data_IF_311632943261
#
_entry.id   IF_311632943261
#
_cell.length_a   1.000
_cell.length_b   1.000
_cell.length_c   1.000
_cell.angle_alpha   90.00
_cell.angle_beta   90.00
_cell.angle_gamma   90.00
#
_symmetry.space_group_name_H-M   'P 1'
#
loop_
_entity.id
_entity.type
_entity.pdbx_description
1 polymer ?
#
# COMPACT_ATOMS: atom_id res chain seq x y z
N UNK A 1 1.30 -19.81 -18.90
CA UNK A 1 1.66 -18.78 -17.92
C UNK A 1 2.76 -18.17 -17.98
N UNK A 2 2.95 -16.67 -18.44
CA UNK A 2 3.87 -15.81 -18.78
C UNK A 2 3.61 -14.40 -17.92
N UNK A 3 4.77 -13.62 -17.69
CA UNK A 3 4.70 -12.61 -17.37
C UNK A 3 3.75 -11.35 -18.53
N UNK A 4 3.17 -10.87 -17.84
CA UNK A 4 2.18 -9.59 -18.80
C UNK A 4 3.08 -8.15 -18.70
N UNK A 5 3.49 -7.87 -19.72
CA UNK A 5 4.33 -6.99 -20.56
C UNK A 5 3.44 -5.79 -21.11
N UNK A 6 3.23 -4.55 -20.21
CA UNK A 6 2.48 -3.41 -21.13
C UNK A 6 3.20 -2.22 -21.49
N UNK A 7 3.44 -2.06 -22.63
CA UNK A 7 4.68 -1.61 -23.34
C UNK A 7 3.87 0.35 -23.16
N UNK A 8 4.49 1.18 -23.39
CA UNK A 8 4.53 2.69 -22.55
C UNK A 8 2.84 3.16 -23.90
N UNK A 9 2.96 2.56 -25.46
CA UNK A 9 2.22 2.80 -26.12
C UNK A 9 0.97 2.13 -25.38
N UNK A 10 0.74 1.49 -24.72
CA UNK A 10 -0.67 0.32 -25.15
C UNK A 10 -1.13 1.28 -23.10
N UNK A 11 -2.46 0.79 -23.14
CA UNK A 11 -3.15 0.81 -21.60
C UNK A 11 -3.78 -0.49 -21.18
N UNK A 12 -3.44 -0.70 -20.25
CA UNK A 12 -4.06 -1.85 -19.72
C UNK A 12 -5.60 -1.62 -19.25
N UNK A 13 -6.41 -1.62 -19.51
CA UNK A 13 -7.65 -2.18 -19.20
C UNK A 13 -8.48 -3.32 -19.03
N UNK A 14 -9.26 -3.27 -17.11
CA UNK A 14 -9.45 -4.51 -16.76
C UNK A 14 -10.93 -4.36 -16.27
N UNK A 15 -12.14 -4.70 -17.28
CA UNK A 15 -13.51 -4.69 -17.50
C UNK A 15 -13.89 -5.18 -15.88
N UNK A 16 -15.19 -4.32 -15.14
CA UNK A 16 -15.87 -4.62 -13.85
C UNK A 16 -16.15 -6.19 -13.97
N UNK A 17 -15.94 -6.76 -13.32
CA UNK A 17 -16.42 -8.50 -13.12
C UNK A 17 -14.74 -9.18 -13.42
N UNK A 18 -13.97 -8.56 -13.70
CA UNK A 18 -12.98 -9.81 -14.10
C UNK A 18 -11.97 -10.08 -13.35
N UNK A 19 -11.91 -11.34 -13.73
CA UNK A 19 -10.74 -12.42 -12.78
C UNK A 19 -9.62 -12.79 -12.89
N UNK A 20 -8.52 -12.05 -12.54
CA UNK A 20 -6.85 -12.11 -12.78
C UNK A 20 -6.30 -12.85 -12.27
N UNK A 21 -6.03 -14.14 -12.72
CA UNK A 21 -5.38 -15.24 -11.68
C UNK A 21 -3.68 -15.48 -11.93
N UNK A 22 -2.72 -14.69 -11.41
CA UNK A 22 -1.56 -14.75 -11.52
C UNK A 22 -0.94 -16.15 -10.92
N UNK A 23 -0.34 -16.99 -11.85
CA UNK A 23 -0.64 -18.44 -11.66
C UNK A 23 1.83 -18.58 -11.96
N UNK A 24 2.51 -19.23 -11.24
CA UNK A 24 3.54 -19.99 -11.29
C UNK A 24 4.45 -18.84 -11.53
N UNK A 25 4.31 -17.97 -10.93
CA UNK A 25 5.09 -16.82 -10.53
C UNK A 25 5.10 -16.08 -11.01
N UNK A 26 3.86 -15.82 -11.91
CA UNK A 26 3.94 -14.66 -13.20
C UNK A 26 3.54 -13.76 -12.50
N UNK A 27 3.67 -12.44 -13.24
CA UNK A 27 3.41 -11.00 -12.41
C UNK A 27 2.93 -10.17 -13.66
N UNK A 28 2.34 -8.79 -13.53
CA UNK A 28 2.12 -7.79 -14.62
C UNK A 28 2.87 -6.70 -14.14
N UNK A 29 4.00 -6.49 -15.62
CA UNK A 29 4.46 -4.89 -15.40
C UNK A 29 4.23 -3.91 -16.51
N UNK A 30 3.64 -3.06 -16.29
CA UNK A 30 2.85 -1.92 -17.12
C UNK A 30 4.14 -0.74 -16.98
N UNK A 31 4.63 -0.49 -18.16
CA UNK A 31 5.05 0.72 -18.68
C UNK A 31 3.98 2.02 -18.87
N UNK A 32 2.74 2.23 -18.60
CA UNK A 32 1.91 2.76 -19.00
C UNK A 32 1.04 2.73 -17.94
N UNK A 33 -0.38 3.03 -17.67
CA UNK A 33 -1.29 3.47 -16.97
C UNK A 33 -2.09 2.14 -16.80
N UNK A 34 -2.61 2.10 -15.76
CA UNK A 34 -3.95 0.35 -15.48
C UNK A 34 -5.17 1.24 -15.12
N UNK A 35 -6.18 0.94 -15.72
CA UNK A 35 -7.19 1.19 -15.56
C UNK A 35 -8.33 -0.21 -15.09
N UNK A 36 -8.55 0.17 -13.75
CA UNK A 36 -9.30 -1.42 -13.43
C UNK A 36 -10.89 -0.47 -12.97
N UNK A 37 -11.51 -0.32 -13.86
CA UNK A 37 -12.80 0.46 -12.66
C UNK A 37 -13.90 -0.95 -12.31
N UNK A 38 -14.13 -1.34 -11.73
CA UNK A 38 -14.96 -2.28 -11.50
C UNK A 38 -16.24 -1.77 -10.45
N UNK A 39 -17.34 -2.33 -9.93
CA UNK A 39 -18.26 -1.79 -9.29
C UNK A 39 -18.64 -2.85 -8.28
N UNK A 40 -19.44 -2.34 -6.99
CA UNK A 40 -19.97 -2.85 -6.28
C UNK A 40 -20.62 -4.31 -6.50
N UNK A 41 -21.44 -4.19 -7.53
CA UNK A 41 -21.90 -5.54 -7.88
C UNK A 41 -20.85 -6.63 -8.78
N UNK A 42 -19.94 -5.73 -9.55
CA UNK A 42 -19.16 -6.56 -10.51
C UNK A 42 -17.91 -6.13 -9.75
N UNK A 43 -17.20 -6.53 -8.81
CA UNK A 43 -15.71 -5.91 -8.51
C UNK A 43 -14.76 -6.70 -9.23
N UNK A 44 -13.50 -6.29 -9.06
CA UNK A 44 -12.42 -7.07 -10.41
C UNK A 44 -11.78 -7.62 -9.41
N UNK A 45 -11.65 -8.87 -9.32
CA UNK A 45 -10.06 -9.74 -8.41
C UNK A 45 -9.38 -10.27 -9.69
N UNK A 46 -8.15 -9.90 -8.48
CA UNK A 46 -6.69 -9.78 -8.94
C UNK A 46 -6.34 -10.75 -8.27
N UNK A 47 -5.45 -12.18 -8.20
CA UNK A 47 -5.30 -12.77 -7.04
C UNK A 47 -4.13 -13.95 -7.74
N UNK A 48 -3.57 -14.94 -6.70
CA UNK A 48 -3.00 -16.22 -6.88
C UNK A 48 -3.55 -17.31 -6.25
N UNK A 49 -4.35 -18.52 -7.16
CA UNK A 49 -4.68 -19.68 -6.84
C UNK A 49 -3.74 -20.73 -6.32
N UNK A 50 -2.46 -20.35 -6.76
CA UNK A 50 -1.46 -21.22 -6.46
C UNK A 50 -0.54 -20.84 -5.62
N UNK A 51 -0.70 -19.53 -5.19
CA UNK A 51 -0.09 -18.82 -4.20
C UNK A 51 1.35 -18.67 -4.75
N UNK A 52 1.77 -18.83 -5.82
CA UNK A 52 3.22 -18.48 -6.75
C UNK A 52 2.97 -17.15 -7.66
N UNK A 53 1.89 -16.66 -7.58
CA UNK A 53 1.57 -15.43 -8.65
C UNK A 53 2.33 -14.26 -7.73
N UNK A 54 2.94 -13.40 -8.26
CA UNK A 54 3.88 -12.24 -7.96
C UNK A 54 3.12 -11.31 -8.33
N UNK A 55 4.30 -9.91 -8.35
CA UNK A 55 3.29 -8.88 -8.27
C UNK A 55 2.58 -7.68 -9.15
N UNK A 56 2.04 -6.88 -9.20
CA UNK A 56 1.86 -5.80 -10.14
C UNK A 56 2.45 -5.25 -9.86
N UNK A 57 3.14 -3.79 -11.09
CA UNK A 57 4.13 -2.89 -10.87
C UNK A 57 3.73 -1.97 -12.33
N UNK A 58 3.53 -0.77 -11.66
CA UNK A 58 3.53 0.22 -12.38
C UNK A 58 4.81 0.92 -12.58
N UNK A 59 5.32 0.72 -13.69
CA UNK A 59 6.82 2.26 -13.66
C UNK A 59 6.75 3.69 -14.73
N UNK A 60 7.02 4.52 -14.16
CA UNK A 60 7.18 5.92 -15.17
C UNK A 60 6.16 6.24 -16.15
N UNK A 61 4.63 6.37 -15.25
CA UNK A 61 4.10 6.72 -15.96
C UNK A 61 3.14 7.73 -15.63
N UNK A 62 3.00 9.00 -16.61
CA UNK A 62 2.55 10.14 -16.20
C UNK A 62 1.46 10.09 -16.12
N UNK A 63 0.39 9.81 -16.98
CA UNK A 63 -1.12 9.62 -16.97
C UNK A 63 -1.68 8.73 -15.65
N UNK A 64 -2.73 9.21 -15.04
CA UNK A 64 -3.39 8.43 -13.57
C UNK A 64 -3.44 7.18 -13.95
N UNK A 65 -2.97 6.55 -13.64
CA UNK A 65 -3.99 4.68 -13.21
C UNK A 65 -4.77 5.43 -12.46
N UNK A 66 -6.24 3.73 -12.68
CA UNK A 66 -7.31 4.07 -11.79
C UNK A 66 -7.77 3.37 -11.14
N UNK A 67 -7.93 2.91 -10.18
CA UNK A 67 -8.23 1.42 -9.36
C UNK A 67 -9.34 1.59 -8.54
N UNK A 68 -10.68 1.42 -8.82
CA UNK A 68 -11.95 1.37 -8.14
C UNK A 68 -12.91 0.03 -8.22
N UNK A 69 -13.20 -0.75 -6.91
CA UNK A 69 -13.23 -1.87 -6.62
C UNK A 69 -12.45 -3.14 -7.09
N UNK A 70 -11.54 -2.74 -6.81
CA UNK A 70 -10.45 -4.17 -7.15
C UNK A 70 -10.07 -4.91 -5.84
N UNK A 71 -10.46 -6.11 -6.14
CA UNK A 71 -9.57 -7.00 -4.75
C UNK A 71 -8.36 -7.61 -4.84
N UNK A 72 -6.98 -7.60 -4.28
CA UNK A 72 -6.27 -8.35 -4.68
C UNK A 72 -6.12 -9.56 -3.52
N UNK A 73 -5.69 -10.51 -3.82
CA UNK A 73 -5.90 -11.87 -2.54
C UNK A 73 -4.49 -12.31 -3.06
N UNK A 74 -3.77 -13.01 -2.50
CA UNK A 74 -2.89 -14.17 -2.53
C UNK A 74 -1.79 -13.74 -3.19
N UNK A 75 -1.03 -12.28 -3.36
CA UNK A 75 0.07 -12.08 -4.05
C UNK A 75 1.55 -11.54 -3.44
N UNK A 76 2.37 -12.17 -3.90
CA UNK A 76 3.90 -11.89 -3.61
C UNK A 76 3.81 -10.65 -4.01
N UNK A 77 5.44 -10.07 -3.74
CA UNK A 77 6.42 -8.96 -3.69
C UNK A 77 7.35 -9.55 -5.34
N UNK A 78 7.17 -8.50 -6.15
CA UNK A 78 8.00 -8.85 -7.62
C UNK A 78 9.56 -9.19 -7.15
N UNK A 79 9.60 -10.21 -7.32
CA UNK A 79 11.43 -10.68 -7.64
C UNK A 79 11.50 -11.94 -8.64
N UNK A 80 12.46 -11.63 -9.29
CA UNK A 80 13.15 -12.37 -10.35
C UNK A 80 15.07 -12.08 -10.39
N UNK A 81 15.47 -13.02 -11.50
CA UNK A 81 16.71 -12.59 -11.46
C UNK A 81 17.66 -11.26 -11.65
N UNK A 82 16.68 -10.52 -12.28
CA UNK A 82 16.81 -8.78 -12.57
C UNK A 82 16.23 -8.26 -11.51
N UNK A 83 15.48 -8.10 -10.80
CA UNK A 83 14.44 -7.14 -10.02
C UNK A 83 13.91 -8.14 -8.25
N UNK A 84 14.44 -7.52 -7.67
CA UNK A 84 13.39 -7.58 -6.24
C UNK A 84 12.94 -6.48 -5.90
N UNK A 85 11.55 -6.51 -5.78
CA UNK A 85 10.38 -5.18 -4.88
C UNK A 85 9.78 -5.38 -3.67
N UNK A 86 10.08 -5.05 -2.64
CA UNK A 86 9.66 -4.90 -1.26
C UNK A 86 7.67 -5.46 -1.84
N UNK A 87 6.75 -4.88 -2.49
CA UNK A 87 5.40 -4.84 -2.85
C UNK A 87 5.46 -5.69 -3.53
N UNK A 88 4.06 -6.12 -3.11
CA UNK A 88 2.66 -7.04 -4.19
C UNK A 88 2.02 -6.01 -5.16
N UNK A 89 2.29 -4.98 -4.79
CA UNK A 89 1.33 -3.90 -5.92
C UNK A 89 1.94 -2.94 -5.45
N UNK A 90 2.75 -2.17 -6.91
CA UNK A 90 3.53 -1.17 -6.81
C UNK A 90 3.51 -0.14 -7.88
N UNK A 91 3.62 1.19 -7.05
CA UNK A 91 3.61 2.58 -8.44
C UNK A 91 5.05 3.23 -7.63
N UNK A 92 5.39 3.27 -8.80
CA UNK A 92 6.91 4.05 -9.22
C UNK A 92 7.03 4.93 -10.24
N UNK A 93 7.27 6.39 -9.71
CA UNK A 93 7.59 7.20 -10.73
C UNK A 93 6.01 7.92 -11.20
N UNK A 94 4.96 7.58 -10.86
CA UNK A 94 3.57 7.30 -11.45
C UNK A 94 2.74 8.16 -10.68
N UNK A 95 1.45 8.49 -11.27
CA UNK A 95 0.15 8.98 -10.47
C UNK A 95 -1.37 7.87 -10.22
N UNK A 96 -1.22 7.78 -9.25
CA UNK A 96 -2.43 7.09 -8.94
C UNK A 96 -3.85 7.43 -7.89
N UNK A 97 -5.32 6.55 -8.96
CA UNK A 97 -6.39 6.71 -7.58
C UNK A 97 -6.48 5.57 -7.58
N UNK A 98 -6.72 5.17 -6.01
CA UNK A 98 -7.74 4.18 -5.58
C UNK A 98 -8.53 4.64 -5.05
N UNK A 99 -9.90 3.66 -5.49
CA UNK A 99 -11.47 4.41 -4.40
C UNK A 99 -12.00 2.54 -4.15
N UNK A 100 -12.52 2.05 -2.92
CA UNK A 100 -12.92 1.05 -2.93
C UNK A 100 -11.91 -0.39 -3.06
N UNK A 101 -11.02 -0.03 -2.30
CA UNK A 101 -9.98 -1.31 -2.76
C UNK A 101 -9.40 -2.38 -1.20
N UNK A 102 -9.04 -3.49 -1.79
CA UNK A 102 -8.95 -4.50 -0.67
C UNK A 102 -7.93 -5.36 -1.13
N UNK A 103 -6.88 -5.57 0.14
CA UNK A 103 -5.35 -5.95 -0.15
C UNK A 103 -5.70 -7.24 0.92
N UNK A 104 -5.73 -8.17 0.50
CA UNK A 104 -5.98 -9.48 1.97
C UNK A 104 -5.21 -10.81 1.25
N UNK A 105 -4.69 -11.08 1.99
CA UNK A 105 -3.50 -12.52 2.57
C UNK A 105 -2.80 -11.95 1.41
N UNK A 106 -1.94 -11.37 1.57
CA UNK A 106 -0.08 -11.28 0.89
C UNK A 106 0.29 -12.48 1.89
N UNK A 107 0.75 -13.19 0.53
CA UNK A 107 2.07 -14.37 0.80
C UNK A 107 3.40 -13.96 1.20
N UNK A 108 3.92 -13.43 0.52
CA UNK A 108 5.66 -13.03 1.11
C UNK A 108 5.68 -11.83 0.06
N UNK A 109 6.42 -10.67 0.51
CA UNK A 109 7.16 -9.74 0.38
C UNK A 109 6.96 -8.73 1.91
N UNK A 110 7.76 -7.82 1.36
CA UNK A 110 7.86 -6.55 3.06
C UNK A 110 6.63 -5.89 3.19
N UNK A 111 5.88 -5.77 1.73
CA UNK A 111 4.99 -4.42 2.04
C UNK A 111 3.88 -5.35 1.06
N UNK A 112 2.82 -4.76 1.02
CA UNK A 112 1.39 -5.20 -0.07
C UNK A 112 1.30 -4.17 -0.61
N UNK A 113 0.98 -3.00 -0.59
CA UNK A 113 1.57 -1.57 -1.52
C UNK A 113 2.34 -0.86 -1.28
N UNK A 114 3.35 -0.69 -2.13
CA UNK A 114 4.31 -0.03 -2.13
C UNK A 114 3.95 1.39 -3.06
N UNK A 115 4.22 2.73 -2.63
CA UNK A 115 4.05 3.29 -3.59
C UNK A 115 5.55 4.39 -3.74
N UNK A 116 6.30 4.78 -4.29
CA UNK A 116 7.31 5.30 -4.62
C UNK A 116 7.80 6.49 -5.58
N UNK A 117 7.96 7.20 -5.07
CA UNK A 117 8.37 8.75 -6.12
C UNK A 117 7.19 9.09 -6.83
N UNK A 118 5.82 9.02 -6.18
CA UNK A 118 4.60 9.35 -6.86
C UNK A 118 3.49 10.16 -6.58
N UNK A 119 2.27 10.17 -6.83
CA UNK A 119 1.13 11.07 -6.51
C UNK A 119 0.44 10.37 -6.22
N UNK A 120 -0.81 10.24 -5.26
CA UNK A 120 -1.45 9.72 -5.06
C UNK A 120 -2.86 10.31 -4.56
N UNK A 121 -4.28 9.66 -4.62
CA UNK A 121 -5.52 9.99 -4.09
C UNK A 121 -5.94 8.39 -3.67
N UNK A 122 -5.74 8.16 -2.51
CA UNK A 122 -6.59 6.99 -2.04
C UNK A 122 -7.62 7.18 -1.39
N UNK A 123 -8.53 6.82 -1.27
CA UNK A 123 -9.87 6.42 -0.82
C UNK A 123 -10.73 5.00 -0.52
N UNK A 124 -11.11 4.63 0.90
CA UNK A 124 -11.90 3.77 1.14
C UNK A 124 -11.20 2.22 1.08
N UNK A 125 -9.35 2.11 1.43
CA UNK A 125 -8.86 1.07 1.37
C UNK A 125 -8.75 0.51 2.58
N UNK A 126 -8.88 -0.98 2.55
CA UNK A 126 -8.78 -1.96 3.37
C UNK A 126 -7.83 -2.96 3.50
N UNK A 127 -7.06 -3.85 4.62
CA UNK A 127 -5.79 -4.20 4.21
C UNK A 127 -6.49 -5.43 5.28
N UNK A 128 -6.43 -6.40 5.31
CA UNK A 128 -6.25 -7.51 6.38
C UNK A 128 -5.30 -8.66 6.09
N UNK A 129 -4.86 -9.20 7.21
CA UNK A 129 -3.59 -10.19 7.05
C UNK A 129 -2.67 -10.14 6.36
N UNK A 130 -1.72 -8.69 6.59
CA UNK A 130 -0.60 -8.50 5.94
C UNK A 130 0.71 -9.45 6.29
N UNK A 131 1.52 -9.83 5.59
CA UNK A 131 2.44 -10.54 6.10
C UNK A 131 3.94 -10.21 6.60
N UNK A 132 3.63 -8.66 6.35
CA UNK A 132 4.70 -7.88 7.00
C UNK A 132 4.36 -6.45 6.73
N UNK A 133 4.70 -5.50 6.15
CA UNK A 133 4.05 -3.61 6.05
C UNK A 133 3.05 -4.22 5.33
N UNK A 134 1.85 -3.66 5.49
CA UNK A 134 0.68 -2.86 4.63
C UNK A 134 0.48 -2.56 3.59
N UNK A 135 0.95 -1.01 3.85
CA UNK A 135 1.51 0.08 3.13
C UNK A 135 2.43 0.83 3.27
N UNK A 136 3.53 0.83 2.90
CA UNK A 136 4.61 1.90 2.53
C UNK A 136 4.77 3.06 1.59
N UNK A 137 5.44 4.05 1.71
CA UNK A 137 5.29 5.31 0.90
C UNK A 137 6.72 5.81 0.82
N UNK A 138 7.00 5.91 0.18
CA UNK A 138 8.58 6.68 -0.48
C UNK A 138 8.65 7.62 -1.24
N UNK A 139 8.81 8.50 -0.62
CA UNK A 139 9.63 10.05 -1.65
C UNK A 139 8.23 10.35 -2.16
N UNK A 140 6.76 10.27 -1.71
CA UNK A 140 5.44 10.70 -2.35
C UNK A 140 4.70 11.56 -1.77
N UNK A 141 3.69 11.81 -2.05
CA UNK A 141 2.86 13.14 -1.84
C UNK A 141 1.55 12.85 -2.58
N UNK A 142 0.73 12.89 -1.04
CA UNK A 142 -0.81 12.34 -1.59
C UNK A 142 -1.91 12.87 0.01
N UNK A 143 -2.72 12.11 -0.78
CA UNK A 143 -3.94 12.08 0.33
C UNK A 143 -4.75 10.39 0.29
N UNK A 144 -4.92 10.26 1.67
CA UNK A 144 -5.68 9.15 1.78
C UNK A 144 -7.14 9.68 2.81
N UNK A 145 -8.00 9.30 2.57
CA UNK A 145 -9.50 9.35 3.11
C UNK A 145 -9.88 7.88 3.44
N UNK A 146 -10.36 7.26 5.00
CA UNK A 146 -10.52 6.33 4.92
C UNK A 146 -10.37 4.72 5.06
N UNK A 147 -9.17 4.66 5.53
CA UNK A 147 -8.04 3.71 5.47
C UNK A 147 -8.31 2.48 6.72
N UNK A 148 -8.30 1.52 6.32
CA UNK A 148 -8.55 0.31 7.45
C UNK A 148 -7.46 -0.89 7.34
N UNK A 149 -6.44 -1.00 8.29
CA UNK A 149 -5.60 -1.96 8.73
C UNK A 149 -5.73 -2.93 9.55
N UNK A 150 -6.01 -4.45 9.31
CA UNK A 150 -6.52 -5.49 10.66
C UNK A 150 -5.51 -6.58 10.04
N UNK A 151 -4.78 -6.96 11.31
CA UNK A 151 -3.97 -8.00 11.63
C UNK A 151 -2.64 -7.79 10.52
N UNK A 152 -2.23 -6.80 10.39
CA UNK A 152 -0.88 -6.14 9.73
C UNK A 152 0.72 -7.20 10.90
N UNK A 153 1.35 -8.17 9.98
CA UNK A 153 2.24 -8.65 11.24
C UNK A 153 3.58 -8.07 11.31
N UNK A 154 3.91 -6.85 10.67
CA UNK A 154 4.75 -5.80 10.78
C UNK A 154 3.91 -3.79 10.77
N UNK A 155 4.23 -3.21 10.14
CA UNK A 155 3.87 -1.81 10.24
C UNK A 155 2.58 -1.76 9.45
N UNK A 156 1.30 -0.67 9.65
CA UNK A 156 0.26 -0.93 9.24
C UNK A 156 0.89 -0.08 8.11
N UNK A 157 0.86 1.27 8.29
CA UNK A 157 1.57 2.57 7.22
C UNK A 157 2.85 2.85 7.68
N UNK A 158 3.88 3.14 7.06
CA UNK A 158 5.39 3.17 6.89
C UNK A 158 5.39 4.32 6.08
N UNK A 159 6.09 5.42 6.39
CA UNK A 159 6.15 6.61 5.29
C UNK A 159 7.65 7.14 5.73
N UNK A 160 7.96 7.15 4.54
CA UNK A 160 9.75 7.79 4.61
C UNK A 160 9.60 9.16 3.30
N UNK A 161 10.42 10.35 3.50
CA UNK A 161 10.43 11.35 3.01
C UNK A 161 9.25 11.65 2.28
N UNK A 162 7.92 11.04 2.59
CA UNK A 162 6.67 11.66 2.35
C UNK A 162 6.24 12.58 2.96
N UNK A 163 4.78 13.36 2.32
CA UNK A 163 4.24 14.60 2.58
C UNK A 163 2.93 13.64 2.11
N UNK A 164 1.56 13.54 3.47
CA UNK A 164 0.46 13.15 3.19
C UNK A 164 -0.51 13.61 4.22
N UNK A 165 -1.53 13.95 3.65
CA UNK A 165 -3.10 14.22 4.67
C UNK A 165 -3.71 12.71 4.49
N UNK A 166 -3.84 12.32 5.87
CA UNK A 166 -4.90 11.30 6.32
C UNK A 166 -6.31 11.83 6.92
N UNK A 167 -7.72 11.19 6.53
CA UNK A 167 -8.34 11.17 7.11
C UNK A 167 -9.23 10.03 7.63
N UNK A 168 -9.41 10.14 8.90
CA UNK A 168 -10.21 8.76 9.22
C UNK A 168 -9.85 7.40 9.09
N UNK A 169 -8.55 6.90 9.83
CA UNK A 169 -7.34 6.30 9.77
C UNK A 169 -7.56 5.17 10.53
N UNK A 170 -8.00 3.78 10.64
CA UNK A 170 -7.84 2.66 11.75
C UNK A 170 -6.92 1.65 11.38
N UNK A 171 -6.64 1.28 12.36
CA UNK A 171 -5.33 0.11 12.63
C UNK A 171 -5.71 -0.68 13.88
N UNK A 172 -6.01 -2.22 13.24
CA UNK A 172 -6.65 -3.17 14.78
C UNK A 172 -5.08 -4.16 14.69
N UNK A 173 -4.92 -4.79 15.62
CA UNK A 173 -4.08 -5.74 15.77
C UNK A 173 -3.04 -6.04 14.87
N UNK A 174 -1.87 -4.91 15.13
CA UNK A 174 -0.29 -4.58 13.96
C UNK A 174 0.56 -5.10 14.88
N UNK A 175 1.27 -5.77 14.61
CA UNK A 175 2.27 -6.46 14.95
C UNK A 175 3.66 -5.58 15.52
N UNK A 176 4.31 -4.57 14.78
CA UNK A 176 5.01 -3.19 15.38
C UNK A 176 3.93 -2.01 15.40
N UNK A 177 4.58 -1.11 14.21
CA UNK A 177 4.02 -0.15 14.09
C UNK A 177 2.64 0.12 13.47
N UNK A 178 1.54 0.49 13.79
CA UNK A 178 0.00 1.27 13.84
C UNK A 178 0.47 2.45 12.83
N UNK A 179 1.26 3.37 12.89
CA UNK A 179 1.59 4.50 12.39
C UNK A 179 3.28 4.64 12.62
N UNK A 180 3.83 4.46 11.48
CA UNK A 180 5.08 4.86 11.21
C UNK A 180 5.61 5.74 10.49
N UNK A 181 5.92 7.08 10.75
CA UNK A 181 6.34 8.35 10.26
C UNK A 181 7.85 8.57 9.95
N UNK A 182 8.49 8.40 9.52
CA UNK A 182 9.89 8.64 8.74
C UNK A 182 10.84 9.45 8.19
N UNK A 183 12.31 9.60 8.29
CA UNK A 183 12.84 10.24 7.16
C UNK A 183 12.34 11.44 6.38
N UNK A 184 12.35 12.85 7.47
CA UNK A 184 11.66 13.93 6.71
C UNK A 184 10.38 13.66 6.13
N UNK A 185 9.43 12.70 6.43
CA UNK A 185 8.16 12.74 6.35
C UNK A 185 7.39 13.86 7.78
N UNK A 186 6.04 14.39 6.59
CA UNK A 186 5.06 15.23 7.19
C UNK A 186 3.78 14.15 6.88
N UNK A 187 3.16 14.50 7.99
CA UNK A 187 1.91 13.47 8.06
C UNK A 187 0.80 14.70 9.26
N UNK A 188 0.10 15.02 7.91
CA UNK A 188 -1.26 15.97 8.58
C UNK A 188 -2.39 14.59 8.81
N UNK A 189 -3.17 14.22 9.90
CA UNK A 189 -4.11 13.69 10.22
C UNK A 189 -5.03 13.89 10.99
N UNK A 190 -6.45 13.36 10.57
CA UNK A 190 -7.70 13.67 11.38
C UNK A 190 -8.44 12.67 11.30
N UNK A 191 -8.80 12.30 13.01
CA UNK A 191 -9.50 10.73 13.35
C UNK A 191 -9.10 9.59 13.04
N UNK A 192 -7.95 9.37 13.84
CA UNK A 192 -6.82 8.38 13.96
C UNK A 192 -7.33 7.28 15.29
N UNK A 193 -7.51 6.48 14.78
CA UNK A 193 -7.91 5.55 15.97
C UNK A 193 -6.78 3.98 15.50
N UNK A 194 -6.53 3.84 16.61
CA UNK A 194 -5.41 2.33 16.86
C UNK A 194 -5.57 1.63 17.95
N UNK A 195 -5.72 0.56 18.00
CA UNK A 195 -6.58 -0.58 19.20
C UNK A 195 -5.57 -2.14 18.87
N UNK A 196 -4.55 -2.08 19.64
CA UNK A 196 -3.30 -3.26 20.07
C UNK A 196 -2.57 -3.22 18.49
N UNK A 197 -1.21 -2.64 18.99
CA UNK A 197 -0.19 -2.52 18.45
C UNK A 197 0.67 -2.74 19.38
N UNK A 198 1.82 -3.22 18.52
CA UNK A 198 3.16 -2.87 19.86
C UNK A 198 3.71 -1.42 19.81
N UNK A 199 3.76 -0.63 18.91
CA UNK A 199 3.78 1.06 19.28
C UNK A 199 2.60 1.46 18.11
N UNK A 200 1.44 2.08 18.76
CA UNK A 200 1.42 3.04 18.43
C UNK A 200 1.53 3.96 17.00
N UNK A 201 2.24 5.17 17.81
CA UNK A 201 2.56 5.81 16.32
C UNK A 201 4.15 6.05 16.74
N UNK A 202 4.98 5.88 15.61
CA UNK A 202 6.66 6.43 15.54
C UNK A 202 6.27 7.67 14.64
N UNK A 203 7.37 8.62 15.47
CA UNK A 203 7.85 9.87 14.46
C UNK A 203 9.18 9.72 14.77
N UNK A 204 10.14 9.55 13.14
CA UNK A 204 11.23 9.31 13.60
C UNK A 204 12.14 10.06 12.81
N UNK A 205 13.92 10.16 12.85
CA UNK A 205 13.76 10.90 11.67
C UNK A 205 13.97 12.09 11.52
N UNK A 206 14.24 12.93 11.85
CA UNK A 206 13.54 14.14 11.47
C UNK A 206 11.92 14.54 11.39
N UNK A 207 11.19 13.50 11.47
CA UNK A 207 9.69 13.39 10.87
C UNK A 207 9.12 15.02 11.50
N UNK A 208 8.05 14.93 10.79
CA UNK A 208 6.62 15.91 11.76
C UNK A 208 5.41 15.43 11.61
N UNK A 209 4.81 15.65 12.90
CA UNK A 209 3.08 14.80 12.86
C UNK A 209 2.45 15.75 13.29
N UNK A 210 1.30 15.96 12.87
CA UNK A 210 0.04 16.97 13.01
C UNK A 210 -1.37 16.24 13.35
N UNK A 211 -1.38 15.81 14.30
CA UNK A 211 -2.89 14.61 14.66
C UNK A 211 -3.62 15.78 15.26
N UNK A 212 -5.08 15.66 14.62
CA UNK A 212 -6.78 16.01 15.45
C UNK A 212 -7.54 14.90 15.47
N UNK A 213 -7.01 14.64 16.91
CA UNK A 213 -7.95 13.36 17.47
C UNK A 213 -7.08 12.36 17.07
N UNK A 214 -6.65 11.61 18.36
CA UNK A 214 -5.84 10.34 18.44
C UNK A 214 -6.16 9.89 19.35
N UNK A 215 -6.48 8.45 18.92
CA UNK A 215 -6.91 8.04 20.27
C UNK A 215 -6.45 6.52 20.01
N UNK A 216 -5.19 6.02 21.06
CA UNK A 216 -4.90 5.18 20.93
C UNK A 216 -5.13 3.81 22.48
N UNK A 217 -5.54 2.57 22.03
CA UNK A 217 -5.68 1.96 22.67
C UNK A 217 -5.12 0.47 22.96
N UNK A 218 -4.99 -0.30 24.14
CA UNK A 218 -4.12 -1.43 24.18
C UNK A 218 -3.04 -1.77 23.27
N UNK A 219 -2.32 -0.97 23.28
CA UNK A 219 -0.61 -0.92 22.62
C UNK A 219 0.11 -0.78 23.47
N UNK A 220 1.29 -1.58 23.11
CA UNK A 220 2.13 -1.44 24.70
C UNK A 220 3.13 -0.48 25.07
N UNK A 221 3.16 -0.20 23.69
CA UNK A 221 3.35 1.57 23.70
C UNK A 221 2.82 2.63 22.80
N UNK A 222 2.56 3.34 23.52
CA UNK A 222 1.10 4.12 22.69
C UNK A 222 1.90 5.60 21.67
N UNK A 223 2.96 6.10 22.08
CA UNK A 223 4.22 7.18 21.19
C UNK A 223 5.45 7.13 21.84
N UNK A 224 6.10 7.34 20.15
CA UNK A 224 7.50 7.40 20.19
C UNK A 224 8.24 8.17 19.62
N UNK A 225 9.05 9.06 19.85
CA UNK A 225 9.77 10.21 18.87
C UNK A 225 11.46 9.69 19.37
N UNK A 226 12.06 9.49 18.33
CA UNK A 226 13.42 8.86 18.07
C UNK A 226 14.36 9.03 16.61
N UNK A 227 15.61 9.60 16.96
CA UNK A 227 16.33 8.21 15.97
C UNK A 227 16.49 7.22 15.51
N UNK A 228 16.33 6.73 14.41
CA UNK A 228 16.57 5.22 13.69
C UNK A 228 18.25 5.35 13.05
N UNK A 229 17.98 6.65 12.22
CA UNK A 229 19.18 6.43 11.25
C UNK A 229 19.56 7.78 11.56
N UNK A 230 21.43 7.47 11.76
CA UNK A 230 22.14 8.57 12.37
C UNK A 230 22.52 9.80 11.16
N UNK A 231 22.15 9.38 9.99
CA UNK A 231 22.29 10.86 8.53
C UNK A 231 20.93 11.50 8.54
N UNK A 232 20.03 11.64 9.72
CA UNK A 232 19.30 12.41 10.02
C UNK A 232 18.81 13.13 11.56
#
# INVERSE_FOLDING_TARGET
>A
TQDLIIPKDKELIIAAGARVNLLNGSKIISNSRIIAEGTPDEPIKIYSSDNLGQCILVLDEQKQSILKYVYFYNLSNCSDASMELTGSVNFYKTKVLMDNIYFIDNIKGDDYLNIINSKFDLKNLFFENTNADALDIDYSKGKIENINFINCKNDALDLSNSTIEIKNYKAKNIGDKALSVGENSYLDGENIFIDKSFLGLAAKDQSEVDLNNLVISNSDIGLASYIKKNEY
#
